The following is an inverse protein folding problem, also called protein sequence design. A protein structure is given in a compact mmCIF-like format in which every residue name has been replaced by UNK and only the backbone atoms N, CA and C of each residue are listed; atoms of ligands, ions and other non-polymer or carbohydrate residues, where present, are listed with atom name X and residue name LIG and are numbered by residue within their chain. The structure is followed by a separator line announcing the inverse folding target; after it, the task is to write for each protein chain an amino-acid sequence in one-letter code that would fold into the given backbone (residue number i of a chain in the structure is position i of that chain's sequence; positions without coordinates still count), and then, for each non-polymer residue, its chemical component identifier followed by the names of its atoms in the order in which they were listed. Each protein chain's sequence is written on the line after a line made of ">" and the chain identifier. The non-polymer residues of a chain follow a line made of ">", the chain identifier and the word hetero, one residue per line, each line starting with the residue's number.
data_IF_251195829053
#
_entry.id   IF_251195829053
#
_cell.length_a   1.000
_cell.length_b   1.000
_cell.length_c   1.000
_cell.angle_alpha   90.00
_cell.angle_beta   90.00
_cell.angle_gamma   90.00
#
_symmetry.space_group_name_H-M   'P 1'
#
loop_
_entity.id
_entity.type
_entity.pdbx_description
1 polymer ?
#
# COMPACT_ATOMS: atom_id res chain seq x y z
N UNK A 1 -13.81 -1.55 26.87
CA UNK A 1 -13.26 -0.18 26.48
C UNK A 1 -11.44 -0.63 26.35
N UNK A 2 -10.81 0.16 25.32
CA UNK A 2 -9.38 0.34 24.94
C UNK A 2 -8.61 -0.71 24.06
N UNK A 3 -8.50 -0.49 22.44
CA UNK A 3 -8.31 -1.15 21.86
C UNK A 3 -6.57 -0.37 22.22
N UNK A 4 -5.99 -1.03 22.21
CA UNK A 4 -3.91 -0.83 22.50
C UNK A 4 -3.60 0.00 20.94
N UNK A 5 -3.25 0.54 20.64
CA UNK A 5 -2.57 0.96 19.77
C UNK A 5 -1.53 -0.10 19.51
N UNK A 6 -1.12 -0.80 18.45
CA UNK A 6 -0.01 -1.32 18.00
C UNK A 6 0.88 -0.28 16.69
N UNK A 7 0.80 1.00 17.48
CA UNK A 7 2.18 2.07 16.29
C UNK A 7 3.12 1.61 16.34
N UNK A 8 3.71 0.63 15.85
CA UNK A 8 5.03 0.38 15.80
C UNK A 8 5.87 1.84 15.42
N UNK A 9 6.95 1.60 16.65
CA UNK A 9 7.47 2.86 16.91
C UNK A 9 9.11 2.70 16.21
N UNK A 10 9.21 3.25 14.76
CA UNK A 10 9.95 3.39 14.08
C UNK A 10 9.95 4.54 13.27
N UNK A 11 9.98 5.68 13.67
CA UNK A 11 11.03 6.95 13.19
C UNK A 11 11.37 7.81 14.72
N UNK A 12 12.46 7.37 14.81
CA UNK A 12 13.40 8.20 15.69
C UNK A 12 15.10 8.32 14.20
N UNK A 13 14.53 9.41 13.62
CA UNK A 13 15.54 9.72 12.92
C UNK A 13 14.88 10.87 12.21
N UNK A 14 15.64 11.95 12.70
CA UNK A 14 15.55 13.27 12.60
C UNK A 14 15.77 14.06 11.24
N UNK A 15 14.94 13.89 10.53
CA UNK A 15 15.57 14.33 9.27
C UNK A 15 13.79 15.11 8.35
N UNK A 16 13.44 16.27 8.05
CA UNK A 16 12.64 16.93 7.16
C UNK A 16 12.54 16.59 5.80
N UNK A 17 11.04 16.16 5.37
CA UNK A 17 10.85 16.30 3.73
C UNK A 17 11.08 14.58 3.29
N UNK A 18 10.16 13.95 3.35
CA UNK A 18 9.95 12.83 2.59
C UNK A 18 10.70 11.66 2.74
N UNK A 19 9.70 10.87 3.22
CA UNK A 19 10.23 8.64 3.37
C UNK A 19 10.81 8.87 1.93
N UNK A 20 12.11 8.73 1.85
CA UNK A 20 13.22 8.50 1.13
C UNK A 20 13.26 7.09 2.06
N UNK A 21 12.44 6.21 1.38
CA UNK A 21 12.57 4.47 1.86
C UNK A 21 12.78 3.71 0.64
N UNK A 22 13.84 2.88 0.70
CA UNK A 22 14.94 2.18 -0.37
C UNK A 22 13.57 1.35 -1.18
N UNK A 23 13.02 1.03 -1.66
CA UNK A 23 12.12 0.32 -2.60
C UNK A 23 12.24 -1.03 -1.70
N UNK A 24 13.45 -2.18 -1.65
CA UNK A 24 13.28 -3.07 -0.77
C UNK A 24 13.15 -2.61 0.88
N UNK A 25 13.28 -1.65 1.53
CA UNK A 25 12.42 -1.47 2.57
C UNK A 25 10.96 -1.62 1.99
N UNK A 26 10.70 -0.77 1.39
CA UNK A 26 8.98 -0.29 1.48
C UNK A 26 8.68 -1.77 1.32
N UNK A 27 9.27 -3.03 0.18
CA UNK A 27 8.44 -3.92 -0.24
C UNK A 27 8.60 -5.15 1.17
N UNK A 28 9.39 -4.48 2.02
CA UNK A 28 9.58 -5.78 3.22
C UNK A 28 8.36 -5.74 4.18
N UNK A 29 8.70 -4.01 4.62
CA UNK A 29 7.55 -3.02 5.00
C UNK A 29 5.84 -4.05 4.58
N UNK A 30 5.55 -3.93 3.64
CA UNK A 30 4.49 -3.89 2.88
C UNK A 30 4.20 -5.71 3.03
N UNK A 31 5.08 -6.41 2.40
CA UNK A 31 4.97 -7.93 3.30
C UNK A 31 4.53 -8.17 4.71
N UNK A 32 5.68 -7.68 5.66
CA UNK A 32 5.45 -7.65 6.79
C UNK A 32 3.67 -7.55 7.40
N UNK A 33 3.46 -6.64 6.77
CA UNK A 33 2.14 -6.50 7.06
C UNK A 33 1.08 -6.80 6.24
N UNK A 34 0.71 -7.01 5.04
CA UNK A 34 -0.24 -7.64 4.51
C UNK A 34 0.22 -8.86 4.51
N UNK A 35 1.17 -9.57 4.46
CA UNK A 35 1.76 -10.97 4.04
C UNK A 35 1.90 -11.07 2.59
N UNK A 36 2.15 -12.04 1.62
CA UNK A 36 1.80 -12.75 0.42
C UNK A 36 0.61 -13.03 -0.08
N UNK A 37 -0.57 -13.28 0.56
CA UNK A 37 -1.66 -13.94 -0.05
C UNK A 37 -3.06 -12.66 0.45
N UNK A 38 -3.23 -11.51 0.67
CA UNK A 38 -3.94 -10.40 0.61
C UNK A 38 -3.40 -9.32 -0.65
N UNK A 39 -4.36 -9.51 -1.65
CA UNK A 39 -4.61 -8.72 -2.48
C UNK A 39 -6.16 -8.05 -2.55
N UNK A 40 -6.05 -6.92 -3.38
CA UNK A 40 -7.51 -6.31 -3.66
C UNK A 40 -8.72 -6.73 -3.75
N UNK A 41 -8.47 -7.85 -4.13
CA UNK A 41 -9.80 -8.73 -4.26
C UNK A 41 -10.35 -9.09 -3.12
N UNK A 42 -9.25 -9.54 -2.19
CA UNK A 42 -9.50 -9.78 -0.88
C UNK A 42 -10.46 -8.89 0.31
N UNK A 43 -10.58 -7.63 -0.18
CA UNK A 43 -10.27 -6.64 1.11
C UNK A 43 -12.16 -6.40 0.78
N UNK A 44 -12.61 -6.27 2.17
CA UNK A 44 -14.06 -6.20 2.90
C UNK A 44 -14.24 -4.83 2.82
N UNK A 45 -13.68 -3.80 2.88
CA UNK A 45 -14.14 -3.06 2.20
C UNK A 45 -13.79 -1.99 0.90
N UNK A 46 -14.54 -1.32 0.64
CA UNK A 46 -14.06 -1.00 -0.41
C UNK A 46 -13.10 0.31 -0.61
N UNK A 47 -11.78 0.08 -0.96
CA UNK A 47 -10.79 1.34 -1.58
C UNK A 47 -10.16 1.61 -2.65
N UNK A 48 -10.36 2.69 -2.79
CA UNK A 48 -9.50 3.44 -3.98
C UNK A 48 -8.36 3.79 -3.85
N UNK A 49 -7.08 3.63 -4.48
CA UNK A 49 -6.20 3.98 -4.57
C UNK A 49 -5.86 4.27 -6.03
N UNK A 50 -5.07 5.53 -5.63
CA UNK A 50 -4.97 6.44 -6.61
C UNK A 50 -3.21 5.89 -7.53
N UNK A 51 -2.60 6.14 -8.30
CA UNK A 51 -1.50 5.78 -8.76
C UNK A 51 -1.49 6.88 -9.77
N UNK A 52 -0.57 7.27 -10.12
CA UNK A 52 0.49 8.15 -10.85
C UNK A 52 1.30 7.40 -12.01
N UNK A 53 1.03 7.09 -12.83
CA UNK A 53 2.01 5.94 -13.45
C UNK A 53 2.60 6.80 -14.45
N UNK A 54 4.33 7.14 -14.26
CA UNK A 54 5.11 7.95 -14.39
C UNK A 54 5.54 7.88 -16.28
N UNK A 55 5.08 6.56 -16.87
CA UNK A 55 5.48 5.88 -18.10
C UNK A 55 4.77 6.19 -19.18
N UNK A 56 3.54 6.23 -18.80
CA UNK A 56 2.53 6.73 -19.65
C UNK A 56 1.96 7.98 -19.42
N UNK A 57 2.22 8.96 -18.41
CA UNK A 57 1.91 10.06 -17.80
C UNK A 57 -0.02 9.34 -17.33
N UNK A 58 -0.29 8.98 -17.13
CA UNK A 58 -1.64 8.77 -16.62
C UNK A 58 -2.03 8.57 -14.89
N UNK A 59 -3.29 8.73 -14.86
CA UNK A 59 -3.97 8.41 -13.37
C UNK A 59 -4.58 7.39 -13.69
N UNK A 60 -4.03 6.31 -12.80
CA UNK A 60 -4.16 4.89 -12.69
C UNK A 60 -5.39 4.76 -11.44
N UNK A 61 -6.61 4.47 -11.04
CA UNK A 61 -7.37 4.45 -9.65
C UNK A 61 -6.97 2.19 -9.48
N UNK A 62 -7.03 2.26 -8.37
CA UNK A 62 -6.58 0.65 -8.37
C UNK A 62 -7.97 0.47 -7.67
N UNK A 63 -8.32 -0.27 -7.51
CA UNK A 63 -9.67 -0.89 -6.69
C UNK A 63 -10.32 -2.19 -6.79
N UNK A 64 -11.05 -2.77 -5.82
CA UNK A 64 -11.62 -4.15 -5.47
C UNK A 64 -12.20 -4.47 -6.67
N UNK A 65 -13.21 -3.72 -7.34
CA UNK A 65 -13.88 -3.84 -8.80
C UNK A 65 -12.87 -4.04 -10.07
N UNK A 66 -11.93 -3.01 -10.11
CA UNK A 66 -11.04 -3.56 -10.96
C UNK A 66 -10.14 -4.77 -10.97
N UNK A 67 -9.98 -5.38 -9.66
CA UNK A 67 -8.75 -6.10 -9.39
C UNK A 67 -9.93 -7.55 -9.62
N UNK A 68 -10.89 -7.54 -9.71
CA UNK A 68 -12.42 -8.32 -10.07
C UNK A 68 -12.32 -8.52 -11.75
N UNK A 69 -12.19 -7.48 -12.50
CA UNK A 69 -12.11 -7.50 -13.80
C UNK A 69 -10.70 -8.01 -14.43
N UNK A 70 -9.47 -7.85 -13.80
CA UNK A 70 -8.16 -8.02 -14.57
C UNK A 70 -7.10 -8.05 -12.90
N UNK A 71 -6.20 -9.15 -13.30
CA UNK A 71 -5.49 -9.25 -12.37
C UNK A 71 -4.33 -7.89 -12.65
N UNK A 72 -4.49 -7.33 -13.43
CA UNK A 72 -2.87 -6.36 -13.80
C UNK A 72 -3.67 -5.35 -12.97
N UNK A 73 -4.85 -5.23 -11.96
CA UNK A 73 -5.35 -4.30 -11.57
C UNK A 73 -4.53 -4.64 -9.81
N UNK A 74 -4.21 -5.58 -9.59
CA UNK A 74 -3.95 -5.98 -8.30
C UNK A 74 -2.63 -5.80 -7.88
N UNK A 75 -1.83 -5.91 -6.46
CA UNK A 75 -0.30 -5.63 -5.72
C UNK A 75 0.59 -6.98 -5.85
#
# INVERSE_FOLDING_TARGET
>A
MSSRGFLCKVFQGRGDGGIVMSMEAMERIMKEAFGDRLTLCNIVKQVLISCYELQSFFSLIFSRANALESESFDF
#
